data_IF_690889378533
#
_entry.id   IF_690889378533
#
_cell.length_a   1.000
_cell.length_b   1.000
_cell.length_c   1.000
_cell.angle_alpha   90.00
_cell.angle_beta   90.00
_cell.angle_gamma   90.00
#
_symmetry.space_group_name_H-M   'P 1'
#
loop_
_entity.id
_entity.type
_entity.pdbx_description
1 polymer ?
#
# COMPACT_ATOMS: atom_id res chain seq x y z
N UNK A 1 4.32 -3.89 11.58
CA UNK A 1 3.76 -3.90 10.17
C UNK A 1 2.98 -3.50 9.73
N UNK A 2 2.88 -2.61 8.66
CA UNK A 2 2.31 -2.00 8.21
C UNK A 2 1.92 -2.10 6.84
N UNK A 3 0.84 -2.08 6.29
CA UNK A 3 0.01 -2.43 5.28
C UNK A 3 -0.32 -1.42 4.22
N UNK A 4 0.08 -1.23 3.35
CA UNK A 4 -0.59 -0.08 2.10
C UNK A 4 -0.50 -0.39 0.75
N UNK A 5 -1.57 -0.03 -0.07
CA UNK A 5 -1.90 0.04 -0.98
C UNK A 5 -2.74 0.73 -2.12
N UNK A 6 -1.45 0.51 -3.50
CA UNK A 6 -2.51 1.50 -4.49
C UNK A 6 -3.16 0.96 -5.76
N UNK A 7 -4.13 1.89 -6.15
CA UNK A 7 -5.00 1.14 -6.85
C UNK A 7 -4.54 1.53 -8.50
N UNK A 8 -5.42 2.06 -9.38
CA UNK A 8 -4.96 2.29 -10.63
C UNK A 8 -3.55 2.53 -11.12
N UNK A 9 -3.05 3.21 -10.47
CA UNK A 9 -1.62 3.91 -10.61
C UNK A 9 -0.52 2.60 -9.71
N UNK A 10 -0.59 1.59 -9.46
CA UNK A 10 0.32 0.42 -9.56
C UNK A 10 -0.70 -0.73 -9.28
N UNK A 11 -1.82 -0.91 -10.21
CA UNK A 11 -2.59 -2.08 -10.57
C UNK A 11 -1.57 -3.43 -11.13
N UNK A 12 -1.97 -4.17 -10.76
CA UNK A 12 -1.05 -5.58 -11.70
C UNK A 12 -1.56 -5.66 -13.07
N UNK A 13 -1.29 -5.95 -13.76
CA UNK A 13 -1.49 -5.98 -15.09
C UNK A 13 -0.78 -7.33 -15.59
N UNK A 14 -1.80 -8.05 -16.69
CA UNK A 14 -0.95 -9.37 -17.57
C UNK A 14 -0.07 -8.48 -18.44
N UNK A 15 1.28 -8.81 -18.80
CA UNK A 15 1.92 -8.44 -20.04
C UNK A 15 2.13 -9.57 -20.58
N UNK A 16 1.71 -10.88 -20.75
CA UNK A 16 1.52 -12.20 -21.67
C UNK A 16 0.52 -13.07 -21.21
N UNK A 17 0.17 -14.01 -21.08
CA UNK A 17 -0.74 -15.29 -20.67
C UNK A 17 -0.60 -15.38 -19.25
N UNK A 18 0.61 -15.24 -18.66
CA UNK A 18 0.85 -15.60 -17.07
C UNK A 18 1.81 -14.85 -16.38
N UNK A 19 2.04 -14.12 -17.27
CA UNK A 19 3.23 -13.18 -16.53
C UNK A 19 2.42 -11.64 -16.05
N UNK A 20 2.80 -11.54 -15.05
CA UNK A 20 2.00 -10.52 -14.00
C UNK A 20 2.92 -9.73 -13.84
N UNK A 21 3.19 -8.40 -13.72
CA UNK A 21 3.22 -7.17 -13.33
C UNK A 21 2.70 -6.17 -12.56
N UNK A 22 2.97 -5.43 -11.72
CA UNK A 22 2.39 -3.78 -11.22
C UNK A 22 4.04 -3.34 -10.40
N UNK A 23 3.58 -2.31 -9.59
CA UNK A 23 4.15 -1.59 -8.38
C UNK A 23 3.47 -2.14 -6.92
N UNK A 24 4.58 -2.57 -6.49
CA UNK A 24 4.24 -2.81 -4.54
C UNK A 24 4.49 -1.19 -3.99
N UNK A 25 5.27 -0.27 -4.80
CA UNK A 25 5.66 0.95 -3.92
C UNK A 25 5.41 1.61 -5.08
N UNK A 26 4.73 3.01 -4.76
CA UNK A 26 4.87 4.25 -5.71
C UNK A 26 5.61 5.38 -4.80
N UNK A 27 6.48 6.02 -5.39
CA UNK A 27 7.26 7.46 -4.68
C UNK A 27 6.10 8.53 -5.30
N UNK A 28 6.88 9.33 -4.06
CA UNK A 28 6.56 10.75 -4.06
C UNK A 28 5.27 11.12 -4.26
N UNK A 29 3.94 9.94 -3.85
CA UNK A 29 2.65 10.43 -4.15
C UNK A 29 2.17 9.96 -3.12
N UNK A 30 0.98 11.34 -3.21
CA UNK A 30 0.56 11.12 -1.44
C UNK A 30 -0.84 10.11 -1.49
N UNK A 31 -0.83 9.24 -0.66
CA UNK A 31 -1.35 8.66 -0.35
C UNK A 31 -2.99 9.19 -0.20
N UNK A 32 -4.27 8.31 -0.08
CA UNK A 32 -5.54 8.92 0.26
C UNK A 32 -5.55 8.87 1.95
N UNK A 33 -6.20 9.74 2.49
CA UNK A 33 -6.14 10.03 3.68
C UNK A 33 -6.63 8.78 4.38
N UNK A 34 -5.48 8.61 5.47
CA UNK A 34 -5.66 6.95 6.15
C UNK A 34 -5.83 7.53 8.04
N UNK A 35 -6.25 6.29 8.30
CA UNK A 35 -6.85 6.32 9.38
C UNK A 35 -5.70 5.80 10.70
N UNK A 36 -5.02 6.03 11.40
CA UNK A 36 -4.05 5.58 12.47
C UNK A 36 -5.44 4.99 13.62
N UNK A 37 -5.34 3.69 13.34
CA UNK A 37 -6.40 3.23 14.68
C UNK A 37 -5.67 3.78 15.88
N UNK A 38 -4.32 3.15 16.18
CA UNK A 38 -2.84 3.05 17.57
C UNK A 38 -3.23 4.35 18.25
N UNK A 39 -2.78 5.66 17.35
CA UNK A 39 -2.77 6.81 17.23
C UNK A 39 -4.06 8.06 17.43
N UNK A 40 -4.93 7.14 17.17
CA UNK A 40 -6.53 7.75 16.62
C UNK A 40 -6.40 9.03 15.98
N UNK A 41 -5.74 9.08 14.68
CA UNK A 41 -5.64 10.57 13.83
C UNK A 41 -5.30 10.07 12.63
N UNK A 42 -6.03 10.28 11.62
CA UNK A 42 -5.92 10.74 10.22
C UNK A 42 -4.27 11.53 9.71
N UNK A 43 -3.94 10.79 8.44
CA UNK A 43 -2.67 11.01 7.90
C UNK A 43 -2.52 11.02 6.08
N UNK A 44 -2.42 11.45 5.91
CA UNK A 44 -1.60 10.78 4.13
C UNK A 44 -0.29 10.77 4.45
N UNK A 45 -0.12 9.49 3.80
CA UNK A 45 1.54 9.21 3.46
C UNK A 45 2.16 9.06 2.27
N UNK A 46 3.21 9.77 2.15
CA UNK A 46 4.05 10.01 1.25
C UNK A 46 5.48 8.65 1.48
N UNK A 47 5.84 8.58 0.57
CA UNK A 47 7.14 7.35 0.64
C UNK A 47 7.89 7.93 -0.84
N UNK A 48 9.07 8.01 -0.39
CA UNK A 48 10.42 9.04 -0.75
C UNK A 48 10.86 7.94 -2.19
N UNK A 49 10.95 8.30 -3.13
CA UNK A 49 12.30 7.76 -3.85
C UNK A 49 13.70 6.93 -3.42
N UNK A 50 14.02 7.40 -2.51
CA UNK A 50 14.88 7.06 -1.63
C UNK A 50 14.62 6.18 -0.62
N UNK A 51 13.42 5.65 -0.07
CA UNK A 51 12.34 5.33 0.96
C UNK A 51 13.27 3.78 0.98
N UNK A 52 13.58 2.86 -0.09
CA UNK A 52 14.05 1.65 -0.39
C UNK A 52 14.97 1.45 -1.47
N UNK A 53 16.24 0.74 -1.12
CA UNK A 53 17.01 0.26 -2.22
C UNK A 53 17.44 -1.22 -2.64
N UNK A 54 18.20 -1.48 -3.65
CA UNK A 54 18.58 -2.60 -3.92
C UNK A 54 19.07 -3.27 -2.64
N UNK A 55 19.91 -3.00 -2.26
CA UNK A 55 20.33 -3.73 -0.45
C UNK A 55 19.38 -4.06 0.46
N UNK A 56 18.37 -3.20 0.65
CA UNK A 56 17.02 -3.71 0.89
C UNK A 56 16.73 -4.45 1.01
N UNK A 57 15.90 -4.84 -0.88
CA UNK A 57 15.53 -5.54 -1.33
C UNK A 57 16.21 -7.23 -1.07
N UNK A 58 17.51 -6.87 -1.67
CA UNK A 58 18.31 -8.25 -1.40
C UNK A 58 18.74 -8.66 -0.19
N UNK A 59 18.35 -7.93 1.41
CA UNK A 59 18.02 -8.27 2.75
C UNK A 59 17.23 -8.81 2.69
N UNK A 60 16.16 -9.18 2.28
CA UNK A 60 14.55 -9.68 2.72
C UNK A 60 14.12 -10.57 2.36
N UNK A 61 13.19 -11.35 2.76
CA UNK A 61 12.41 -12.61 2.25
C UNK A 61 11.25 -11.98 1.75
N UNK A 62 11.05 -11.69 0.98
CA UNK A 62 9.31 -10.65 -0.16
C UNK A 62 8.94 -12.06 -0.94
N UNK A 63 7.69 -12.38 -0.13
CA UNK A 63 7.03 -13.01 -1.17
C UNK A 63 5.06 -11.98 -1.97
N UNK A 64 5.27 -12.62 -2.86
CA UNK A 64 3.72 -12.03 -3.47
C UNK A 64 2.51 -12.91 -3.10
N UNK A 65 1.69 -12.40 -2.39
CA UNK A 65 0.90 -12.94 -1.93
C UNK A 65 -0.91 -12.64 -2.99
N UNK A 66 -1.35 -12.96 -2.36
CA UNK A 66 -2.96 -12.47 -2.78
C UNK A 66 -3.62 -12.24 -1.12
N UNK A 67 -4.04 -11.27 -1.37
CA UNK A 67 -4.78 -10.58 0.16
C UNK A 67 -3.55 -10.75 1.04
N UNK A 68 -2.72 -10.43 1.16
CA UNK A 68 -1.32 -10.42 2.29
C UNK A 68 -1.71 -12.18 3.00
N UNK A 69 -2.05 -13.14 2.67
CA UNK A 69 -2.74 -14.11 2.56
C UNK A 69 -1.20 -15.06 2.22
N UNK A 70 -0.73 -15.39 3.76
CA UNK A 70 0.41 -16.13 3.49
C UNK A 70 0.02 -17.64 2.99
N UNK A 71 -0.88 -17.93 2.81
CA UNK A 71 -1.41 -19.39 2.44
C UNK A 71 -1.54 -19.30 0.86
N UNK A 72 -1.79 -18.54 0.69
CA UNK A 72 -2.06 -18.02 -0.93
C UNK A 72 -0.69 -17.19 -1.93
N UNK A 73 0.16 -17.93 -1.79
CA UNK A 73 1.56 -17.78 -2.47
C UNK A 73 1.64 -17.52 -3.78
N UNK A 74 1.39 -16.41 -4.62
CA UNK A 74 2.14 -16.49 -6.09
C UNK A 74 3.77 -17.06 -6.56
N UNK A 75 4.94 -15.98 -5.75
CA UNK A 75 6.38 -15.67 -6.31
C UNK A 75 6.69 -15.37 -4.84
N UNK A 76 8.26 -15.76 -4.75
CA UNK A 76 9.34 -15.17 -3.83
C UNK A 76 10.34 -15.01 -4.17
N UNK A 77 11.00 -13.40 -3.59
CA UNK A 77 12.20 -13.00 -4.04
C UNK A 77 12.79 -13.16 -2.30
N UNK A 78 13.83 -14.14 -2.36
CA UNK A 78 14.67 -14.58 -1.18
C UNK A 78 16.21 -13.92 -1.09
N UNK A 79 16.41 -12.86 -0.71
CA UNK A 79 17.39 -12.12 -0.40
C UNK A 79 17.98 -12.08 -2.15
N UNK A 80 17.04 -11.38 -2.95
CA UNK A 80 18.00 -11.05 -4.22
C UNK A 80 17.24 -12.39 -5.38
N UNK A 81 17.08 -13.23 -4.92
CA UNK A 81 16.92 -14.31 -6.08
C UNK A 81 15.32 -15.29 -6.09
N UNK A 82 14.83 -15.68 -6.77
CA UNK A 82 13.56 -16.43 -6.42
C UNK A 82 13.06 -16.59 -7.80
N UNK A 83 11.29 -16.39 -7.86
CA UNK A 83 10.22 -16.47 -8.48
C UNK A 83 9.62 -15.08 -8.53
N UNK A 84 10.32 -14.21 -7.93
CA UNK A 84 9.67 -13.15 -7.69
C UNK A 84 10.62 -12.43 -8.15
N UNK A 85 10.97 -11.43 -8.99
CA UNK A 85 11.66 -9.94 -9.81
C UNK A 85 10.91 -8.87 -9.46
N UNK A 86 11.74 -7.98 -8.72
CA UNK A 86 11.66 -6.42 -8.19
C UNK A 86 12.53 -5.67 -8.90
N UNK A 87 12.46 -4.59 -9.30
CA UNK A 87 13.14 -3.69 -9.48
C UNK A 87 12.40 -2.34 -8.93
N UNK A 88 13.88 -1.57 -8.92
CA UNK A 88 13.42 0.41 -8.18
C UNK A 88 13.94 1.16 -9.87
N UNK A 89 12.91 1.85 -9.84
CA UNK A 89 12.96 2.61 -10.96
C UNK A 89 11.93 4.31 -10.34
N UNK A 90 12.71 5.19 -11.36
CA UNK A 90 12.00 6.80 -10.62
C UNK A 90 10.46 6.73 -10.51
N UNK A 91 9.27 5.69 -10.99
CA UNK A 91 7.88 5.61 -10.69
C UNK A 91 8.01 4.84 -8.92
N UNK A 92 8.18 4.12 -8.51
CA UNK A 92 8.60 3.14 -7.90
C UNK A 92 9.52 1.51 -7.91
N UNK A 93 8.66 1.14 -7.13
CA UNK A 93 8.97 -0.48 -6.78
C UNK A 93 8.42 -1.17 -7.53
N UNK A 94 8.89 -2.09 -8.87
CA UNK A 94 7.97 -2.92 -9.83
C UNK A 94 8.18 -3.88 -9.44
N UNK A 95 6.96 -4.71 -9.07
CA UNK A 95 6.93 -6.57 -9.25
C UNK A 95 6.77 -7.13 -10.37
N UNK A 96 7.14 -7.77 -10.94
CA UNK A 96 7.04 -8.63 -11.75
C UNK A 96 7.52 -10.61 -11.73
N UNK A 97 6.60 -11.44 -12.40
CA UNK A 97 6.69 -12.98 -11.68
C UNK A 97 5.68 -13.80 -12.74
N UNK A 98 6.26 -14.92 -13.53
CA UNK A 98 5.47 -15.83 -14.23
C UNK A 98 3.70 -16.18 -12.95
N UNK A 99 3.03 -16.42 -13.10
CA UNK A 99 2.02 -16.87 -11.93
C UNK A 99 2.02 -18.33 -12.41
N UNK A 100 2.42 -18.91 -11.25
CA UNK A 100 2.46 -20.36 -11.25
C UNK A 100 1.19 -20.82 -11.34
N UNK A 101 1.62 -22.57 -12.04
CA UNK A 101 0.36 -23.33 -12.47
C UNK A 101 -0.48 -23.85 -11.02
N UNK A 102 -1.02 -23.31 -10.43
CA UNK A 102 -1.92 -23.88 -9.10
C UNK A 102 -2.65 -22.86 -9.20
N UNK A 103 -4.34 -23.37 -8.44
CA UNK A 103 -5.21 -22.71 -8.34
C UNK A 103 -4.89 -21.54 -8.17
N UNK A 104 -4.19 -21.08 -7.43
CA UNK A 104 -4.16 -19.39 -6.92
C UNK A 104 -3.63 -18.78 -7.54
N UNK A 105 -2.81 -19.14 -8.55
CA UNK A 105 -2.20 -18.61 -9.64
C UNK A 105 -2.98 -18.56 -10.83
N UNK A 106 -3.94 -19.77 -10.95
CA UNK A 106 -5.46 -19.50 -12.21
C UNK A 106 -6.23 -18.24 -11.62
N UNK A 107 -6.40 -18.33 -10.32
CA UNK A 107 -7.11 -17.51 -9.90
C UNK A 107 -7.08 -16.02 -10.06
N UNK A 108 -5.49 -15.72 -9.78
CA UNK A 108 -4.92 -14.45 -10.10
C UNK A 108 -5.12 -13.78 -11.35
N UNK A 109 -4.95 -14.81 -12.03
CA UNK A 109 -4.71 -14.18 -13.95
C UNK A 109 -6.19 -14.23 -14.09
N UNK A 110 -7.22 -14.77 -13.69
CA UNK A 110 -8.69 -14.48 -14.09
C UNK A 110 -8.87 -13.16 -13.25
N UNK A 111 -8.68 -13.14 -12.16
CA UNK A 111 -9.40 -12.02 -11.51
C UNK A 111 -8.58 -10.79 -12.20
N UNK A 112 -6.86 -10.77 -12.12
CA UNK A 112 -6.59 -9.66 -12.54
C UNK A 112 -7.10 -9.05 -14.02
N UNK A 113 -7.73 -9.86 -15.64
CA UNK A 113 -8.07 -10.13 -16.42
C UNK A 113 -9.21 -9.68 -16.73
N UNK A 114 -10.47 -9.90 -15.28
CA UNK A 114 -11.49 -9.45 -15.27
C UNK A 114 -11.65 -7.93 -14.39
N UNK A 115 -10.60 -6.99 -13.61
CA UNK A 115 -10.47 -6.25 -13.10
C UNK A 115 -11.02 -6.23 -11.61
N UNK A 116 -10.89 -7.52 -11.36
CA UNK A 116 -11.71 -7.78 -9.94
C UNK A 116 -10.20 -7.46 -8.72
N UNK A 117 -9.03 -8.25 -9.46
CA UNK A 117 -7.86 -7.87 -8.32
C UNK A 117 -7.46 -6.52 -9.12
N UNK A 118 -7.22 -5.44 -8.91
CA UNK A 118 -6.76 -4.25 -9.45
C UNK A 118 -6.32 -3.19 -8.61
N UNK A 119 -5.64 -4.01 -7.55
CA UNK A 119 -4.59 -3.15 -6.27
C UNK A 119 -3.55 -3.57 -6.13
N UNK A 120 -2.49 -3.27 -5.88
CA UNK A 120 -0.98 -3.77 -5.60
C UNK A 120 -0.66 -3.34 -4.00
N UNK A 121 -0.06 -3.99 -3.27
CA UNK A 121 -0.36 -3.59 -1.61
C UNK A 121 1.52 -4.50 -1.31
N UNK A 122 1.75 -3.19 -0.11
CA UNK A 122 3.50 -4.47 0.61
C UNK A 122 2.87 -4.19 2.11
N UNK A 123 4.01 -5.24 2.91
CA UNK A 123 3.60 -4.99 3.98
C UNK A 123 5.28 -4.73 4.36
N UNK A 124 5.59 -3.64 5.37
CA UNK A 124 6.66 -3.04 5.86
C UNK A 124 6.89 -2.96 7.34
N UNK A 125 8.42 -3.07 7.34
CA UNK A 125 8.40 -2.05 9.17
C UNK A 125 9.14 -0.75 8.53
N UNK A 126 9.15 0.39 9.39
CA UNK A 126 10.54 1.33 9.96
C UNK A 126 10.41 2.12 10.84
N UNK A 127 11.45 2.28 11.51
CA UNK A 127 11.90 3.11 12.17
C UNK A 127 11.44 4.56 12.81
N UNK A 128 10.38 4.75 13.38
CA UNK A 128 9.29 6.16 13.54
C UNK A 128 9.49 7.03 13.97
N UNK A 129 11.05 7.44 15.07
CA UNK A 129 12.12 8.67 14.96
C UNK A 129 12.74 8.55 13.99
N UNK A 130 13.63 8.02 13.57
CA UNK A 130 14.63 8.15 12.14
C UNK A 130 14.08 8.55 10.66
N UNK A 131 13.48 7.28 10.94
CA UNK A 131 12.90 7.49 9.22
C UNK A 131 11.82 8.43 8.41
N UNK A 132 10.62 8.91 9.65
CA UNK A 132 9.37 9.45 9.56
C UNK A 132 9.58 10.81 9.79
N UNK A 133 9.38 11.46 8.79
CA UNK A 133 8.77 13.36 9.09
C UNK A 133 7.55 13.05 9.33
N UNK A 134 7.29 14.03 9.92
CA UNK A 134 5.70 14.47 10.35
C UNK A 134 5.84 16.21 9.94
N UNK A 135 4.75 16.62 8.93
CA UNK A 135 4.27 17.73 8.52
C UNK A 135 2.68 18.14 8.72
N UNK A 136 2.31 19.11 8.99
CA UNK A 136 0.77 19.76 8.61
C UNK A 136 0.36 20.35 7.60
N UNK A 137 -0.21 20.15 6.47
CA UNK A 137 -0.99 20.51 5.49
C UNK A 137 -2.38 20.37 5.64
N UNK A 138 -2.74 21.62 6.03
CA UNK A 138 -4.58 22.33 5.62
C UNK A 138 -4.85 21.36 6.86
N UNK A 139 -4.78 21.02 8.17
CA UNK A 139 -5.53 20.10 9.40
C UNK A 139 -4.81 19.07 9.41
N UNK A 140 -4.50 18.28 8.02
CA UNK A 140 -4.17 16.82 8.04
C UNK A 140 -2.83 16.96 8.41
N UNK A 141 -2.53 15.55 8.90
CA UNK A 141 -0.83 15.05 9.29
C UNK A 141 -0.19 14.29 7.77
N UNK A 142 0.69 14.89 7.73
CA UNK A 142 0.91 14.22 6.39
C UNK A 142 2.59 13.22 7.15
N UNK A 143 2.75 12.20 6.89
CA UNK A 143 3.67 11.16 7.12
C UNK A 143 4.49 10.71 6.06
N UNK A 144 5.72 11.41 6.11
CA UNK A 144 7.02 10.99 5.15
C UNK A 144 7.65 10.18 5.31
N UNK A 145 7.53 9.32 4.67
CA UNK A 145 8.90 7.61 5.01
C UNK A 145 9.58 8.03 4.08
N UNK A 146 10.86 8.54 5.00
CA UNK A 146 12.32 8.62 4.17
C UNK A 146 13.33 7.37 4.08
N UNK A 147 12.87 6.31 4.49
CA UNK A 147 13.46 4.88 4.76
C UNK A 147 12.59 3.89 5.57
N UNK A 148 12.84 2.67 5.11
CA UNK A 148 12.23 1.56 5.18
C UNK A 148 12.98 0.64 5.62
N UNK A 149 12.52 -0.28 7.13
CA UNK A 149 13.73 -0.76 7.28
C UNK A 149 13.56 -2.37 6.90
N UNK A 150 12.80 -2.78 6.35
CA UNK A 150 12.06 -4.30 6.06
C UNK A 150 11.28 -4.24 5.21
N UNK A 151 10.95 -5.20 4.16
CA UNK A 151 9.74 -5.82 3.56
C UNK A 151 9.26 -7.24 3.72
N UNK A 152 7.91 -7.27 3.75
CA UNK A 152 7.72 -8.99 3.84
C UNK A 152 7.40 -9.58 2.99
N UNK A 153 5.98 -8.69 2.65
CA UNK A 153 5.28 -9.02 1.24
C UNK A 153 5.15 -7.86 0.55
N UNK A 154 4.42 -8.16 -1.08
CA UNK A 154 3.99 -7.76 -1.54
C UNK A 154 2.51 -8.42 -2.10
N UNK A 155 1.31 -7.43 -2.20
CA UNK A 155 0.53 -8.61 -2.19
C UNK A 155 -0.21 -7.84 -3.59
N UNK A 156 -1.14 -8.64 -4.63
CA UNK A 156 -2.38 -8.67 -5.46
C UNK A 156 -3.72 -8.59 -4.10
N UNK A 157 -4.25 -7.37 -4.71
CA UNK A 157 -5.63 -6.92 -3.39
C UNK A 157 -6.73 -6.57 -4.17
N UNK A 158 -7.93 -6.99 -3.90
CA UNK A 158 -9.04 -6.39 -4.81
C UNK A 158 -9.74 -5.26 -3.70
N UNK A 159 -8.97 -4.56 -2.95
CA UNK A 159 -9.66 -3.44 -2.10
C UNK A 159 -8.33 -2.77 -1.46
N UNK A 160 -7.55 -2.31 -2.18
CA UNK A 160 -6.59 -1.40 -1.88
C UNK A 160 -6.72 -0.22 -1.16
N UNK A 161 -6.17 0.07 -0.01
CA UNK A 161 -6.50 1.10 0.65
C UNK A 161 -6.40 2.82 0.05
N UNK A 162 -6.00 2.43 -0.91
CA UNK A 162 -5.71 3.76 -2.27
C UNK A 162 -6.27 3.28 -3.23
N UNK A 163 -7.82 2.59 -3.04
CA UNK A 163 -8.81 2.56 -4.31
C UNK A 163 -9.83 3.93 -4.14
N UNK A 164 -10.40 4.35 -4.90
CA UNK A 164 -12.05 5.40 -5.35
C UNK A 164 -12.67 5.18 -4.30
N UNK A 165 -13.12 5.15 -3.08
CA UNK A 165 -14.11 6.01 -2.63
C UNK A 165 -13.83 7.42 -1.95
N UNK A 166 -14.06 8.28 -2.62
CA UNK A 166 -14.05 9.41 -1.85
C UNK A 166 -14.68 9.02 -0.08
N UNK A 167 -14.06 8.99 0.68
CA UNK A 167 -14.37 9.36 2.30
C UNK A 167 -14.95 10.74 2.45
N UNK A 168 -15.75 10.61 1.72
CA UNK A 168 -16.95 12.27 2.30
C UNK A 168 -16.99 11.71 3.49
N UNK A 169 -16.76 12.91 4.01
CA UNK A 169 -16.78 13.53 5.36
C UNK A 169 -17.55 12.98 6.14
N UNK A 170 -19.16 13.22 5.11
CA UNK A 170 -20.26 12.13 5.33
C UNK A 170 -20.39 10.93 6.20
N UNK A 171 -19.82 9.71 5.03
CA UNK A 171 -19.46 8.66 5.66
C UNK A 171 -19.06 8.49 7.03
N UNK A 172 -18.07 9.13 8.07
CA UNK A 172 -17.73 9.16 8.85
C UNK A 172 -18.50 9.46 10.15
N UNK A 173 -19.91 9.75 9.67
CA UNK A 173 -20.58 9.98 10.80
C UNK A 173 -21.59 9.30 11.31
N UNK A 174 -21.76 7.68 10.80
CA UNK A 174 -22.34 6.94 10.99
C UNK A 174 -21.66 5.56 11.88
N UNK A 175 -20.98 5.47 11.74
CA UNK A 175 -20.03 4.57 12.26
C UNK A 175 -18.66 4.97 13.39
N UNK A 176 -19.21 6.17 14.30
CA UNK A 176 -18.30 6.10 15.36
C UNK A 176 -19.52 6.29 16.22
N UNK A 177 -19.78 5.12 17.08
CA UNK A 177 -20.29 5.09 18.70
C UNK A 177 -19.58 6.42 19.26
N UNK A 178 -20.14 6.93 20.05
CA UNK A 178 -19.51 8.14 20.73
C UNK A 178 -18.68 7.59 21.74
N UNK A 179 -17.52 7.50 22.07
CA UNK A 179 -16.78 7.46 22.90
C UNK A 179 -15.79 9.27 22.88
N UNK A 180 -16.83 9.58 24.22
CA UNK A 180 -16.28 11.26 24.60
C UNK A 180 -16.19 12.40 23.96
N UNK A 181 -16.85 13.36 24.01
CA UNK A 181 -16.63 14.26 23.08
C UNK A 181 -14.70 15.25 23.92
N UNK A 182 -14.12 15.02 22.94
CA UNK A 182 -12.85 15.43 22.63
C UNK A 182 -13.09 16.22 20.94
N UNK A 183 -12.60 17.47 21.11
CA UNK A 183 -12.07 17.94 20.20
C UNK A 183 -12.47 17.41 18.38
N UNK A 184 -12.44 16.25 17.83
CA UNK A 184 -11.99 16.14 16.94
C UNK A 184 -13.72 16.64 15.78
N UNK A 185 -15.23 16.84 16.72
CA UNK A 185 -16.21 17.34 16.16
C UNK A 185 -15.51 18.69 15.66
N UNK A 186 -15.34 19.11 16.09
CA UNK A 186 -14.57 20.32 16.10
C UNK A 186 -13.98 20.94 14.44
N UNK A 187 -13.37 19.97 14.12
CA UNK A 187 -12.19 19.75 13.29
C UNK A 187 -13.36 19.21 12.44
N UNK A 188 -13.91 18.31 12.54
CA UNK A 188 -14.50 17.94 11.40
C UNK A 188 -15.26 19.56 10.44
N UNK A 189 -16.42 20.20 11.87
CA UNK A 189 -16.90 20.82 11.26
C UNK A 189 -16.15 21.88 10.35
N UNK A 190 -15.12 22.34 11.25
CA UNK A 190 -13.99 23.81 10.32
C UNK A 190 -13.97 23.20 8.61
N UNK A 191 -13.43 21.80 8.71
CA UNK A 191 -13.07 20.98 7.59
C UNK A 191 -14.62 21.39 6.56
N UNK A 192 -15.51 21.14 6.71
CA UNK A 192 -16.75 21.64 6.17
C UNK A 192 -17.30 22.81 5.57
N UNK A 193 -16.59 23.93 6.21
CA UNK A 193 -17.09 24.84 6.14
C UNK A 193 -16.13 25.88 5.41
N UNK A 194 -14.91 24.74 4.64
CA UNK A 194 -14.10 25.79 3.62
C UNK A 194 -13.94 24.77 2.09
N UNK A 195 -15.21 24.52 1.69
CA UNK A 195 -15.68 24.05 0.54
C UNK A 195 -17.03 24.52 0.18
#
# INVERSE_FOLDING_TARGET
>A
MEIRSFGENAAPKLLDERMIEGYAIVFERESRVMYDLEKKRFFIEVIKSGAISDELLRSCDIKALLEHNKQRLLARCNNGEGSLSLDIDDYGCMYRFNSPNTQDGEYAIEMIRRGDLFGSSFAYITDEKRNIEYSQRDGLLIRTVNKIDKIFDISIVSDPAYFGTDVTVRSLGTHIHPVSKDNYQIKIEKLRTLI
#
